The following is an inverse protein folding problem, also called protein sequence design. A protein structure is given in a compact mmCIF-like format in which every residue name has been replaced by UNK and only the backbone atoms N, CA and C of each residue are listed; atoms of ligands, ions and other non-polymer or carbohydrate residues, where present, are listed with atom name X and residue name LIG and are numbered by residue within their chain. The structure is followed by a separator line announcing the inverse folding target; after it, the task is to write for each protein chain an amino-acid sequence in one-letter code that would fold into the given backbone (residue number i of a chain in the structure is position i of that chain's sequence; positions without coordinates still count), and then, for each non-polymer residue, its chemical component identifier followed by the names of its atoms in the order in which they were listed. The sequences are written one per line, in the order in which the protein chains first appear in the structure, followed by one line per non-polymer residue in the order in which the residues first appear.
data_IF_326359965794
#
_entry.id   IF_326359965794
#
_cell.length_a   1.000
_cell.length_b   1.000
_cell.length_c   1.000
_cell.angle_alpha   90.00
_cell.angle_beta   90.00
_cell.angle_gamma   90.00
#
_symmetry.space_group_name_H-M   'P 1'
#
loop_
_entity.id
_entity.type
_entity.pdbx_description
1 polymer ?
#
# COMPACT_ATOMS: atom_id res chain seq x y z
N UNK A 1 -1.89 5.86 -12.57
CA UNK A 1 -1.57 4.65 -11.18
C UNK A 1 -0.76 5.51 -10.16
N UNK A 2 -0.29 6.69 -10.61
CA UNK A 2 0.22 7.41 -9.39
C UNK A 2 -0.44 8.02 -8.12
N UNK A 3 -1.81 8.55 -9.22
CA UNK A 3 -2.69 9.11 -8.42
C UNK A 3 -3.17 8.26 -7.02
N UNK A 4 -3.57 6.82 -7.32
CA UNK A 4 -3.71 5.88 -6.49
C UNK A 4 -2.56 5.93 -5.44
N UNK A 5 -1.29 6.06 -5.64
CA UNK A 5 -0.12 5.77 -4.66
C UNK A 5 0.31 6.80 -3.62
N UNK A 6 -0.73 8.10 -3.90
CA UNK A 6 -0.55 9.54 -3.53
C UNK A 6 -1.31 9.12 -2.28
N UNK A 7 -2.59 8.56 -2.42
CA UNK A 7 -3.28 8.46 -0.76
C UNK A 7 -2.44 7.82 0.01
N UNK A 8 -1.88 6.60 0.14
CA UNK A 8 -1.48 6.21 0.95
C UNK A 8 -0.49 6.80 1.70
N UNK A 9 0.55 7.22 0.56
CA UNK A 9 1.81 8.00 0.78
C UNK A 9 1.57 9.33 1.19
N UNK A 10 0.65 10.41 1.56
CA UNK A 10 0.74 11.51 1.47
C UNK A 10 -0.05 11.38 2.77
N UNK A 11 -1.22 10.03 3.31
CA UNK A 11 -1.98 9.62 4.57
C UNK A 11 -0.90 9.96 5.82
N UNK A 12 0.15 9.71 6.19
CA UNK A 12 1.20 9.44 7.36
C UNK A 12 1.85 10.96 7.52
N UNK A 13 1.80 11.87 5.92
CA UNK A 13 2.29 13.15 6.06
C UNK A 13 1.59 14.14 6.47
N UNK A 14 0.51 13.94 5.93
CA UNK A 14 -0.46 14.85 6.02
C UNK A 14 -1.26 15.29 7.63
N UNK A 15 -1.52 13.85 8.07
CA UNK A 15 -1.79 13.58 9.73
C UNK A 15 -1.58 14.15 10.58
N UNK A 16 -0.06 14.11 10.70
CA UNK A 16 0.45 15.63 12.10
C UNK A 16 -0.21 16.49 11.92
N UNK A 17 -0.67 16.90 10.88
CA UNK A 17 -1.00 18.80 10.72
C UNK A 17 -2.79 18.82 11.43
N UNK A 18 -3.39 18.72 11.05
CA UNK A 18 -4.33 18.63 11.96
C UNK A 18 -4.84 17.47 13.30
N UNK A 19 -3.73 16.70 13.29
CA UNK A 19 -3.61 16.03 14.45
C UNK A 19 -2.42 17.10 15.69
N UNK A 20 -1.32 17.59 14.78
CA UNK A 20 -0.82 18.21 15.68
C UNK A 20 -1.73 19.83 16.66
N UNK A 21 -2.76 20.12 15.82
CA UNK A 21 -3.22 21.21 16.08
C UNK A 21 -4.72 21.15 16.76
N UNK A 22 -5.16 19.92 16.65
CA UNK A 22 -6.24 19.48 17.95
C UNK A 22 -5.45 19.23 19.21
N UNK A 23 -4.29 18.12 18.98
CA UNK A 23 -3.32 18.18 20.34
C UNK A 23 -3.24 19.87 20.92
N UNK A 24 -2.65 20.35 20.38
CA UNK A 24 -2.35 21.61 20.69
C UNK A 24 -3.56 22.59 21.58
N UNK A 25 -4.44 22.44 21.03
CA UNK A 25 -6.10 23.20 21.74
C UNK A 25 -6.69 22.38 22.32
N UNK A 26 -6.82 20.88 22.48
CA UNK A 26 -7.36 20.48 23.04
C UNK A 26 -6.83 18.97 23.46
N UNK A 27 -5.25 19.06 23.94
CA UNK A 27 -4.47 17.91 24.31
C UNK A 27 -5.49 16.28 23.30
N UNK A 28 -4.34 15.85 23.54
CA UNK A 28 -3.52 14.17 23.29
C UNK A 28 -5.20 13.43 23.02
N UNK A 29 -5.99 13.80 24.13
CA UNK A 29 -7.72 12.76 23.91
C UNK A 29 -8.13 13.47 22.57
N UNK A 30 -8.53 14.37 22.28
CA UNK A 30 -9.23 14.86 21.25
C UNK A 30 -8.58 14.51 20.03
N UNK A 31 -7.27 14.01 20.09
CA UNK A 31 -7.10 13.68 18.73
C UNK A 31 -7.56 11.75 18.28
N UNK A 32 -7.79 11.46 19.41
CA UNK A 32 -8.73 10.25 19.33
C UNK A 32 -9.87 10.00 19.12
N UNK A 33 -10.88 11.26 19.54
CA UNK A 33 -12.03 11.67 18.83
C UNK A 33 -11.99 11.85 17.82
N UNK A 34 -11.47 12.48 17.54
CA UNK A 34 -11.45 13.07 15.68
C UNK A 34 -11.06 11.85 14.91
N UNK A 35 -10.36 10.73 15.13
CA UNK A 35 -9.65 9.69 14.32
C UNK A 35 -11.13 8.82 14.50
N UNK A 36 -11.80 8.63 15.65
CA UNK A 36 -12.92 7.78 15.53
C UNK A 36 -14.22 8.30 14.99
N UNK A 37 -14.58 10.08 15.17
CA UNK A 37 -15.35 10.95 13.75
C UNK A 37 -15.15 10.60 12.23
N UNK A 38 -13.58 10.73 12.12
CA UNK A 38 -13.34 10.45 10.86
C UNK A 38 -13.80 8.91 10.37
N UNK A 39 -13.25 7.91 10.87
CA UNK A 39 -13.19 6.49 10.77
C UNK A 39 -14.72 6.49 10.23
N UNK A 40 -15.81 6.73 11.11
CA UNK A 40 -17.06 6.88 11.46
C UNK A 40 -17.77 7.26 9.81
N UNK A 41 -17.34 8.29 9.76
CA UNK A 41 -18.09 9.28 8.62
C UNK A 41 -16.96 8.30 6.96
N UNK A 42 -15.83 7.97 6.71
CA UNK A 42 -14.91 7.23 6.09
C UNK A 42 -15.85 6.09 5.77
N UNK A 43 -16.25 5.14 6.83
CA UNK A 43 -17.05 4.28 6.85
C UNK A 43 -18.69 4.22 6.15
N UNK A 44 -19.28 5.16 6.58
CA UNK A 44 -20.57 5.54 5.94
C UNK A 44 -20.55 6.15 4.58
N UNK A 45 -19.52 6.52 4.09
CA UNK A 45 -18.84 7.26 2.74
C UNK A 45 -18.45 5.97 2.31
N UNK A 46 -17.94 4.69 2.70
CA UNK A 46 -18.13 3.81 1.84
C UNK A 46 -19.25 2.41 1.57
N UNK A 47 -19.55 2.78 2.53
CA UNK A 47 -21.10 1.73 2.33
C UNK A 47 -22.33 2.43 1.78
N UNK A 48 -22.44 3.92 1.28
CA UNK A 48 -23.46 4.75 0.32
C UNK A 48 -22.03 4.58 -1.19
N UNK A 49 -21.09 4.72 -1.10
CA UNK A 49 -19.92 5.02 -2.46
C UNK A 49 -19.66 3.49 -2.99
N UNK A 50 -19.65 2.80 -2.70
CA UNK A 50 -19.37 1.59 -3.00
C UNK A 50 -20.27 0.27 -3.07
N UNK A 51 -21.35 0.10 -4.49
CA UNK A 51 -21.51 -0.50 -4.52
C UNK A 51 -21.64 -1.76 -4.50
N UNK A 52 -21.74 -2.65 -3.25
CA UNK A 52 -21.43 -4.22 -3.19
C UNK A 52 -20.82 -4.29 -4.37
N UNK A 53 -19.35 -4.80 -4.48
CA UNK A 53 -18.62 -5.41 -5.40
C UNK A 53 -18.47 -7.28 -4.84
N UNK A 54 -19.30 -7.52 -4.57
CA UNK A 54 -19.23 -9.04 -4.36
C UNK A 54 -20.43 -10.06 -5.62
N UNK A 55 -20.27 -8.95 -6.92
CA UNK A 55 -20.57 -9.68 -8.12
C UNK A 55 -19.95 -11.24 -8.33
N UNK A 56 -20.37 -12.21 -7.70
CA UNK A 56 -20.13 -13.78 -8.51
C UNK A 56 -18.82 -13.94 -7.64
N UNK A 57 -19.04 -14.51 -6.25
CA UNK A 57 -18.42 -16.29 -6.10
C UNK A 57 -18.52 -16.97 -7.49
N UNK A 58 -17.42 -16.82 -8.18
CA UNK A 58 -17.08 -18.04 -9.09
C UNK A 58 -18.03 -19.04 -9.08
N UNK A 59 -19.46 -19.62 -9.85
CA UNK A 59 -19.58 -20.35 -10.25
C UNK A 59 -18.49 -21.64 -10.33
N UNK A 60 -18.56 -22.61 -9.27
CA UNK A 60 -17.11 -23.14 -9.12
C UNK A 60 -17.92 -24.92 -8.65
N UNK A 61 -19.19 -24.75 -8.62
CA UNK A 61 -20.28 -26.05 -8.85
C UNK A 61 -20.98 -26.41 -10.01
N UNK A 62 -20.74 -25.92 -11.38
CA UNK A 62 -21.63 -26.32 -11.96
C UNK A 62 -20.83 -26.33 -13.78
N UNK A 63 -19.97 -27.20 -13.84
CA UNK A 63 -19.40 -28.33 -14.57
C UNK A 63 -18.65 -29.23 -14.34
N UNK A 64 -19.45 -30.31 -13.56
CA UNK A 64 -19.03 -31.83 -13.21
C UNK A 64 -20.60 -32.58 -13.58
N UNK A 65 -21.05 -33.03 -14.59
CA UNK A 65 -21.72 -34.09 -14.90
C UNK A 65 -21.77 -34.59 -15.78
N UNK A 66 -21.92 -35.96 -16.24
CA UNK A 66 -22.47 -36.99 -15.53
C UNK A 66 -21.75 -38.51 -15.45
N UNK A 67 -22.03 -39.47 -14.34
CA UNK A 67 -22.05 -40.36 -14.52
C UNK A 67 -21.82 -40.94 -13.18
N UNK A 68 -22.73 -41.31 -11.96
CA UNK A 68 -22.80 -42.74 -11.63
C UNK A 68 -23.99 -42.54 -11.11
N UNK A 69 -25.14 -43.41 -11.32
CA UNK A 69 -26.44 -44.27 -10.97
C UNK A 69 -26.53 -44.45 -9.61
N UNK A 70 -27.72 -43.84 -9.22
CA UNK A 70 -28.93 -45.11 -8.42
C UNK A 70 -27.70 -45.65 -6.93
N UNK A 71 -28.83 -44.54 -6.05
CA UNK A 71 -28.98 -45.97 -4.31
C UNK A 71 -28.06 -45.21 -3.42
N UNK A 72 -28.55 -45.05 -2.47
CA UNK A 72 -29.26 -45.32 -1.43
C UNK A 72 -29.66 -44.38 0.31
N UNK A 73 -30.94 -44.17 0.35
CA UNK A 73 -31.29 -44.33 2.23
C UNK A 73 -30.90 -43.77 2.79
N UNK A 74 -31.80 -42.64 3.08
CA UNK A 74 -32.11 -42.34 4.56
C UNK A 74 -31.27 -42.38 5.71
N UNK A 75 -31.38 -42.08 6.55
CA UNK A 75 -31.31 -41.10 8.13
C UNK A 75 -30.04 -42.02 8.74
N UNK A 76 -29.07 -40.56 9.16
CA UNK A 76 -28.52 -40.79 10.98
C UNK A 76 -27.84 -39.04 11.06
N UNK A 77 -28.92 -38.32 11.26
CA UNK A 77 -28.21 -37.19 12.70
C UNK A 77 -27.91 -37.46 13.15
N UNK A 78 -26.35 -37.21 13.70
CA UNK A 78 -25.85 -36.42 14.36
C UNK A 78 -24.39 -36.79 14.24
N UNK A 79 -23.42 -36.63 15.29
CA UNK A 79 -21.73 -36.47 15.14
C UNK A 79 -20.63 -36.23 13.79
N UNK A 80 -21.91 -36.71 12.56
CA UNK A 80 -20.87 -35.80 10.86
C UNK A 80 -20.81 -34.44 11.46
N UNK A 81 -21.75 -33.65 11.94
CA UNK A 81 -21.80 -31.66 11.35
C UNK A 81 -20.34 -31.51 12.14
N UNK A 82 -20.57 -31.74 13.58
CA UNK A 82 -19.35 -31.41 14.40
C UNK A 82 -17.84 -31.71 13.51
N UNK A 83 -18.02 -32.97 13.12
CA UNK A 83 -16.47 -32.91 12.30
C UNK A 83 -16.63 -32.70 10.92
N UNK A 84 -17.31 -31.93 10.46
CA UNK A 84 -17.54 -30.81 8.75
C UNK A 84 -17.01 -29.35 9.76
N UNK A 85 -17.81 -29.02 10.90
CA UNK A 85 -17.57 -27.67 11.27
C UNK A 85 -15.74 -27.73 11.86
N UNK A 86 -15.29 -28.55 11.91
CA UNK A 86 -13.91 -28.37 12.63
C UNK A 86 -12.80 -28.63 11.46
N UNK A 87 -13.20 -29.77 10.17
CA UNK A 87 -12.55 -29.42 9.32
C UNK A 87 -12.70 -27.63 8.72
N UNK A 88 -13.67 -27.33 8.40
CA UNK A 88 -13.89 -26.06 8.20
C UNK A 88 -13.16 -25.09 8.67
N UNK A 89 -12.67 -25.53 9.66
CA UNK A 89 -12.22 -24.45 10.96
C UNK A 89 -10.63 -24.15 10.44
N UNK A 90 -10.03 -25.79 10.57
CA UNK A 90 -8.90 -26.26 9.75
C UNK A 90 -8.25 -25.78 8.85
N UNK A 91 -9.22 -25.45 7.86
CA UNK A 91 -9.48 -25.16 6.33
C UNK A 91 -9.12 -23.91 6.39
N UNK A 92 -10.12 -22.83 6.91
CA UNK A 92 -10.06 -21.61 7.29
C UNK A 92 -8.65 -21.12 7.80
N UNK A 93 -8.35 -22.19 9.28
CA UNK A 93 -6.91 -22.12 9.95
C UNK A 93 -5.58 -21.88 8.55
N UNK A 94 -6.07 -23.20 7.55
CA UNK A 94 -4.74 -23.29 6.76
C UNK A 94 -4.56 -21.87 5.66
N UNK A 95 -6.17 -21.49 5.36
CA UNK A 95 -6.12 -20.38 4.58
C UNK A 95 -5.57 -19.20 4.96
N UNK A 96 -6.01 -18.70 6.51
CA UNK A 96 -5.02 -17.48 7.18
C UNK A 96 -3.69 -18.00 7.34
N UNK A 97 -2.73 -19.11 7.89
CA UNK A 97 -1.98 -18.96 8.33
C UNK A 97 -0.86 -19.75 7.35
N UNK A 98 -1.27 -20.82 6.35
CA UNK A 98 -0.43 -21.23 5.67
C UNK A 98 -0.33 -20.90 3.81
N UNK A 99 -1.46 -20.33 3.74
CA UNK A 99 -2.01 -19.90 2.42
C UNK A 99 -0.61 -18.44 2.43
N UNK A 100 -0.98 -17.60 3.29
CA UNK A 100 0.11 -16.30 2.96
C UNK A 100 1.42 -16.55 3.10
N UNK A 101 1.86 -18.06 3.97
CA UNK A 101 3.16 -18.20 3.82
C UNK A 101 3.97 -18.60 2.56
N UNK A 102 3.06 -19.20 1.24
CA UNK A 102 3.41 -19.66 0.20
C UNK A 102 3.47 -17.93 -0.52
N UNK A 103 3.32 -16.93 -0.05
CA UNK A 103 4.05 -15.86 -1.01
C UNK A 103 5.32 -15.59 -0.52
N UNK A 104 5.86 -16.28 0.48
CA UNK A 104 7.17 -16.10 0.85
C UNK A 104 7.87 -17.27 -0.37
N UNK A 105 7.02 -17.95 -0.90
CA UNK A 105 7.52 -19.03 -1.99
C UNK A 105 8.03 -18.07 -3.32
N UNK A 106 7.38 -16.98 -3.53
CA UNK A 106 7.29 -16.48 -4.95
C UNK A 106 8.52 -15.19 -4.74
N UNK A 107 9.51 -15.16 -3.27
CA UNK A 107 10.51 -14.71 -2.83
C UNK A 107 11.81 -15.54 -3.57
N UNK A 108 11.72 -17.21 -4.09
CA UNK A 108 12.65 -17.90 -4.90
C UNK A 108 13.24 -16.59 -5.93
N UNK A 109 12.18 -16.11 -6.59
CA UNK A 109 12.46 -15.62 -7.69
C UNK A 109 13.22 -14.29 -7.44
N UNK A 110 14.65 -14.40 -8.09
CA UNK A 110 15.52 -12.99 -7.63
C UNK A 110 14.69 -11.97 -7.94
N UNK A 111 14.22 -11.56 -9.30
CA UNK A 111 13.61 -9.99 -9.57
C UNK A 111 12.76 -9.50 -8.09
N UNK A 112 11.80 -10.51 -7.48
CA UNK A 112 10.98 -10.64 -6.79
C UNK A 112 11.98 -9.95 -5.08
N UNK A 113 12.86 -11.01 -5.09
CA UNK A 113 14.07 -10.38 -3.72
C UNK A 113 14.40 -8.99 -4.05
N UNK A 114 14.68 -8.72 -5.28
CA UNK A 114 15.71 -7.80 -5.03
C UNK A 114 14.46 -6.21 -4.98
N UNK A 115 13.39 -6.37 -5.80
CA UNK A 115 12.28 -5.11 -5.47
C UNK A 115 11.63 -4.81 -4.19
N UNK A 116 11.64 -6.16 -3.40
CA UNK A 116 11.28 -6.35 -2.09
C UNK A 116 12.15 -5.55 -1.02
N UNK A 117 13.62 -6.27 -1.09
CA UNK A 117 14.80 -5.70 -0.80
C UNK A 117 14.82 -4.42 -0.82
N UNK A 118 14.59 -3.91 -1.87
CA UNK A 118 14.85 -2.25 -2.31
C UNK A 118 13.47 -1.20 -1.95
N UNK A 119 12.46 -1.82 -1.67
CA UNK A 119 10.93 -0.85 -1.17
C UNK A 119 11.46 -1.76 0.53
N UNK A 120 11.97 -2.31 1.39
CA UNK A 120 12.37 -2.54 2.29
C UNK A 120 13.09 -1.63 3.21
N UNK A 121 14.27 -1.23 2.36
CA UNK A 121 15.54 -0.43 2.56
C UNK A 121 14.80 1.05 2.35
N UNK A 122 13.74 1.04 1.41
CA UNK A 122 13.60 2.63 0.91
C UNK A 122 12.24 3.12 2.20
N UNK A 123 11.76 1.98 2.05
CA UNK A 123 10.61 2.73 3.84
C UNK A 123 10.95 2.35 4.88
N UNK A 124 12.19 2.00 4.97
CA UNK A 124 13.12 2.05 6.52
C UNK A 124 13.46 3.25 6.70
N UNK A 125 14.28 3.60 5.44
CA UNK A 125 14.80 4.73 5.84
C UNK A 125 13.66 5.90 5.89
N UNK A 126 12.81 5.97 5.54
CA UNK A 126 11.99 6.69 5.19
C UNK A 126 11.54 7.21 6.65
N UNK A 127 10.60 5.87 7.25
CA UNK A 127 10.20 6.19 8.83
C UNK A 127 11.38 6.20 9.60
N UNK A 128 12.32 5.67 9.44
CA UNK A 128 13.66 6.54 10.06
C UNK A 128 13.25 8.19 10.19
N UNK A 129 13.56 8.40 8.94
CA UNK A 129 14.00 10.08 8.66
C UNK A 129 12.60 10.68 9.54
N UNK A 130 11.34 10.08 9.50
CA UNK A 130 10.08 10.61 10.18
C UNK A 130 10.30 10.64 11.45
N UNK A 131 11.08 9.86 12.30
CA UNK A 131 11.11 9.84 13.54
C UNK A 131 12.01 10.80 14.30
N UNK A 132 13.25 10.47 13.41
CA UNK A 132 14.45 11.45 13.18
C UNK A 132 13.73 12.73 13.41
N UNK A 133 13.71 13.72 12.18
CA UNK A 133 12.57 14.72 12.25
C UNK A 133 11.92 15.11 13.41
N UNK A 134 10.91 14.10 13.90
CA UNK A 134 10.43 14.48 15.36
C UNK A 134 10.68 14.74 16.03
N UNK A 135 11.74 13.65 16.82
CA UNK A 135 12.69 13.97 17.75
C UNK A 135 13.44 15.44 17.75
N UNK A 136 14.28 15.79 16.93
CA UNK A 136 15.40 16.22 16.66
C UNK A 136 15.10 18.00 17.21
N UNK A 137 13.52 18.31 16.34
CA UNK A 137 12.73 19.28 16.59
C UNK A 137 11.88 19.32 17.52
N UNK A 138 11.30 18.54 18.46
CA UNK A 138 10.84 18.08 19.59
C UNK A 138 11.84 18.05 20.79
N UNK A 139 13.16 17.39 20.23
CA UNK A 139 14.35 18.14 21.77
C UNK A 139 14.99 19.12 22.10
N UNK A 140 15.83 19.13 22.88
CA UNK A 140 16.67 20.81 23.15
C UNK A 140 17.62 20.10 22.04
N UNK A 141 18.18 21.74 21.16
CA UNK A 141 18.09 23.00 21.61
C UNK A 141 16.59 23.89 21.15
N UNK A 142 15.87 22.87 19.76
CA UNK A 142 14.69 23.86 19.41
C UNK A 142 13.60 23.48 20.05
N UNK A 143 13.22 22.51 21.19
CA UNK A 143 12.15 22.84 21.90
C UNK A 143 10.41 22.98 21.32
N UNK A 144 10.65 22.64 20.16
CA UNK A 144 9.62 23.41 19.30
C UNK A 144 8.30 22.95 19.82
N UNK A 145 7.02 23.39 19.28
CA UNK A 145 5.43 22.84 20.49
C UNK A 145 4.81 22.23 19.41
N UNK A 146 4.21 21.29 19.64
CA UNK A 146 3.42 19.91 19.13
C UNK A 146 2.59 20.88 17.53
N UNK A 147 2.46 21.86 17.53
CA UNK A 147 1.53 22.27 16.43
C UNK A 147 3.05 22.90 15.41
N UNK A 148 3.64 23.60 15.95
CA UNK A 148 5.43 23.67 14.92
C UNK A 148 6.13 22.63 14.41
N UNK A 149 6.32 21.94 14.80
CA UNK A 149 6.49 20.55 14.21
C UNK A 149 5.66 19.88 13.64
N UNK A 150 4.27 19.67 13.76
CA UNK A 150 3.37 19.08 12.27
C UNK A 150 3.29 19.85 11.60
N UNK A 151 3.43 21.33 11.40
CA UNK A 151 3.33 22.35 10.15
C UNK A 151 4.79 21.80 9.72
N UNK A 152 5.96 21.28 10.40
CA UNK A 152 7.17 21.09 9.19
C UNK A 152 7.02 19.90 8.36
N UNK A 153 6.12 19.20 8.38
CA UNK A 153 5.70 18.47 7.78
C UNK A 153 5.07 18.13 6.01
N UNK A 154 4.69 19.58 6.09
CA UNK A 154 4.20 20.27 5.15
C UNK A 154 4.96 20.39 3.60
N UNK A 155 5.90 20.66 4.04
CA UNK A 155 7.05 21.25 3.19
C UNK A 155 7.58 19.45 2.39
N UNK A 156 7.00 18.40 3.51
CA UNK A 156 7.75 16.87 3.09
C UNK A 156 6.45 16.67 2.12
N UNK A 157 5.41 16.70 2.77
CA UNK A 157 4.25 16.71 1.97
C UNK A 157 4.36 17.21 0.53
N UNK A 158 4.51 18.48 0.35
CA UNK A 158 4.17 19.02 -0.80
C UNK A 158 5.51 18.04 -1.61
N UNK A 159 6.18 17.88 -1.51
CA UNK A 159 7.66 17.14 -1.80
C UNK A 159 7.48 16.05 -2.80
N UNK A 160 6.42 15.04 -1.57
CA UNK A 160 5.71 13.51 -2.30
C UNK A 160 4.79 13.69 -3.41
N UNK A 161 4.04 15.07 -3.47
CA UNK A 161 2.48 15.35 -3.88
C UNK A 161 3.47 15.79 -5.11
N UNK A 162 4.35 16.74 -5.43
CA UNK A 162 5.37 17.28 -6.51
C UNK A 162 6.00 16.03 -6.92
N UNK A 163 6.72 15.55 -6.27
CA UNK A 163 7.46 14.28 -6.92
C UNK A 163 6.70 13.26 -7.77
N UNK A 164 5.39 12.75 -6.76
CA UNK A 164 4.28 11.86 -7.43
C UNK A 164 3.93 12.36 -9.07
N UNK A 165 3.15 13.14 -8.83
CA UNK A 165 2.91 13.99 -10.00
C UNK A 165 3.62 14.06 -11.29
N UNK A 166 5.35 14.69 -10.92
CA UNK A 166 6.42 14.55 -12.21
C UNK A 166 6.60 13.08 -12.50
N UNK A 167 6.91 12.41 -11.28
CA UNK A 167 7.18 10.81 -11.66
C UNK A 167 6.33 9.99 -12.34
N UNK A 168 4.60 10.32 -12.02
CA UNK A 168 3.85 9.94 -13.27
C UNK A 168 3.95 10.49 -14.07
N UNK A 169 4.17 11.66 -14.66
CA UNK A 169 4.27 12.15 -15.71
C UNK A 169 5.25 11.94 -16.77
N UNK A 170 6.67 11.48 -16.06
CA UNK A 170 7.54 10.96 -16.73
C UNK A 170 7.51 9.51 -17.16
N UNK A 171 6.84 9.18 -16.41
CA UNK A 171 7.00 7.18 -16.17
C UNK A 171 5.76 7.22 -17.65
N UNK A 172 4.63 7.87 -17.78
CA UNK A 172 3.54 7.64 -18.73
C UNK A 172 4.51 8.15 -20.13
N UNK A 173 4.88 9.05 -20.28
CA UNK A 173 5.72 9.52 -21.48
C UNK A 173 7.15 8.47 -21.69
N UNK A 174 7.78 7.90 -20.71
CA UNK A 174 8.85 6.48 -21.12
C UNK A 174 7.77 5.87 -21.67
N UNK A 175 7.12 5.21 -21.15
CA UNK A 175 5.74 4.26 -21.59
C UNK A 175 5.41 4.20 -23.11
N UNK A 176 5.22 5.78 -23.58
CA UNK A 176 4.94 5.78 -24.82
C UNK A 176 6.42 6.26 -25.97
N UNK A 177 7.05 6.49 -25.42
CA UNK A 177 8.18 6.47 -26.17
C UNK A 177 8.46 5.37 -26.33
N UNK A 178 8.99 4.31 -25.23
CA UNK A 178 9.34 2.90 -25.51
C UNK A 178 8.22 2.28 -26.46
N UNK A 179 6.55 2.28 -26.14
CA UNK A 179 6.10 1.55 -27.49
C UNK A 179 6.21 2.11 -28.93
N UNK A 180 6.41 3.50 -28.78
CA UNK A 180 6.65 4.01 -30.15
C UNK A 180 7.88 3.37 -31.04
N UNK A 181 9.42 3.61 -30.20
CA UNK A 181 10.54 3.08 -30.64
C UNK A 181 10.23 0.79 -31.01
N UNK A 182 9.51 0.72 -30.25
CA UNK A 182 9.51 -1.09 -30.52
C UNK A 182 8.47 -1.29 -31.50
N UNK A 183 7.88 0.22 -32.31
CA UNK A 183 6.56 -0.62 -33.12
C UNK A 183 5.48 -1.51 -32.37
N UNK A 184 5.05 -1.57 -31.35
CA UNK A 184 4.10 -2.49 -30.83
C UNK A 184 3.19 -2.76 -30.94
N UNK A 185 2.13 -2.21 -32.40
CA UNK A 185 0.72 -1.51 -32.51
C UNK A 185 -0.03 -2.92 -32.18
N UNK A 186 -1.06 -2.73 -31.53
CA UNK A 186 -2.17 -4.30 -31.79
C UNK A 186 -3.07 -3.74 -32.86
N UNK A 187 -3.84 -4.90 -33.27
CA UNK A 187 -4.40 -4.86 -33.90
C UNK A 187 -5.57 -4.11 -34.34
N UNK A 188 -6.15 -3.63 -33.30
CA UNK A 188 -6.84 -2.39 -33.15
C UNK A 188 -6.17 -0.85 -33.04
N UNK A 189 -4.76 -0.72 -33.24
CA UNK A 189 -3.94 0.41 -33.39
C UNK A 189 -3.53 0.96 -32.44
N UNK A 190 -3.69 0.43 -31.33
CA UNK A 190 -3.34 0.95 -30.01
C UNK A 190 -2.00 0.64 -29.64
N UNK A 191 -1.33 0.98 -28.93
CA UNK A 191 0.42 0.75 -28.60
C UNK A 191 0.27 -0.32 -26.99
N UNK A 192 1.10 -1.31 -27.51
CA UNK A 192 0.94 -2.23 -26.55
C UNK A 192 1.99 -2.45 -25.37
N UNK A 193 1.71 -1.85 -24.11
CA UNK A 193 2.45 -1.60 -23.04
C UNK A 193 2.51 -2.78 -22.35
N UNK A 194 3.97 -2.90 -22.41
CA UNK A 194 4.57 -4.34 -21.10
C UNK A 194 5.20 -3.46 -19.97
N UNK A 195 4.80 -4.74 -18.49
CA UNK A 195 5.09 -4.12 -17.45
C UNK A 195 6.57 -4.00 -17.46
N UNK A 196 7.38 -4.17 -17.92
CA UNK A 196 8.84 -3.93 -18.33
C UNK A 196 9.16 -2.96 -18.94
N UNK A 197 8.61 -2.07 -19.57
CA UNK A 197 9.05 -0.96 -20.35
C UNK A 197 8.83 0.63 -19.24
N UNK A 198 8.38 0.10 -18.01
CA UNK A 198 8.17 1.08 -17.19
C UNK A 198 9.36 1.39 -16.37
N UNK A 199 10.45 0.46 -16.22
CA UNK A 199 11.70 0.03 -15.23
C UNK A 199 12.82 0.56 -15.74
N UNK A 200 12.61 1.14 -17.15
CA UNK A 200 13.59 1.56 -17.45
C UNK A 200 14.59 2.59 -16.90
N UNK A 201 14.85 3.84 -17.63
CA UNK A 201 15.59 5.06 -17.08
C UNK A 201 15.45 5.32 -15.79
N UNK A 202 14.14 5.01 -15.63
CA UNK A 202 13.45 5.46 -14.15
C UNK A 202 14.33 4.99 -12.66
N UNK A 203 13.92 3.74 -13.28
CA UNK A 203 14.35 2.83 -12.10
C UNK A 203 16.17 3.48 -11.57
N UNK A 204 16.99 3.77 -12.73
CA UNK A 204 18.17 4.59 -12.26
C UNK A 204 18.67 5.50 -11.51
N UNK A 205 17.65 6.82 -12.43
CA UNK A 205 17.34 7.69 -11.36
C UNK A 205 16.94 7.66 -10.15
N UNK A 206 15.71 6.80 -9.61
CA UNK A 206 15.41 6.61 -8.42
C UNK A 206 16.43 5.58 -7.46
N UNK A 207 17.26 4.82 -8.07
CA UNK A 207 18.37 4.19 -7.41
C UNK A 207 19.47 5.22 -7.06
N UNK A 208 19.61 6.40 -7.83
CA UNK A 208 20.77 7.60 -6.89
C UNK A 208 20.35 8.76 -6.75
N UNK A 209 18.70 9.22 -6.88
CA UNK A 209 18.58 10.29 -6.00
C UNK A 209 18.74 10.15 -4.56
N UNK A 210 17.89 8.46 -3.98
CA UNK A 210 17.27 7.96 -2.84
C UNK A 210 18.47 7.56 -2.11
N UNK A 211 19.75 7.67 -2.32
CA UNK A 211 21.21 7.81 -1.15
C UNK A 211 21.43 9.11 -1.70
N UNK A 212 21.87 9.49 -2.54
CA UNK A 212 22.03 11.29 -2.65
C UNK A 212 20.73 12.25 -1.53
N UNK A 213 19.98 11.82 -1.51
CA UNK A 213 19.33 12.16 -0.63
C UNK A 213 19.25 12.14 1.11
N UNK A 214 20.08 11.27 1.28
CA UNK A 214 19.66 10.29 2.38
C UNK A 214 21.24 11.01 2.90
N UNK A 215 22.77 10.83 2.05
CA UNK A 215 23.88 11.48 1.96
C UNK A 215 23.35 13.21 2.89
N UNK A 216 22.52 13.98 1.69
CA UNK A 216 22.51 15.23 1.65
C UNK A 216 21.69 15.35 3.65
N UNK A 217 20.68 15.00 3.74
CA UNK A 217 19.70 14.37 5.29
C UNK A 217 20.97 14.42 6.16
N UNK A 218 21.91 13.02 6.15
CA UNK A 218 23.11 13.27 7.24
C UNK A 218 23.80 14.36 7.55
N UNK A 219 24.02 14.90 6.58
CA UNK A 219 25.23 15.91 6.53
C UNK A 219 24.34 17.34 7.24
N UNK A 220 23.27 17.68 6.71
CA UNK A 220 22.27 19.03 7.27
C UNK A 220 21.86 18.27 9.01
N UNK A 221 22.11 17.07 8.98
CA UNK A 221 21.92 16.77 10.57
C UNK A 221 23.49 16.68 11.48
N UNK A 222 24.11 16.60 11.06
CA UNK A 222 25.73 16.39 11.67
C UNK A 222 26.28 17.51 12.08
N UNK A 223 25.34 18.78 11.20
CA UNK A 223 25.63 20.21 11.59
C UNK A 223 25.27 20.98 12.89
N UNK A 224 24.19 19.97 13.50
CA UNK A 224 23.31 20.51 14.68
C UNK A 224 23.18 19.67 15.65
#
# INVERSE_FOLDING_TARGET
MGTFFLGPLCGPLLAPIPGGAIAYAWGWRSTQWFLTIYGGVSLLILRIGIPETLASRKKAVAEVEPNVALSRTLSWVSSRQVAQSTAKWLEILKMILIDPLSILLYLRFPAVVLTVLYSSITLTSLYVLNISFQTTFSQPPYNFSVLIVGLLYTPHSVGYIVSSVLNGMRLDSIMQREAKKANRVDESGMYIYRPEDRMGENAWLGALIYPAAMIWYGWTTENH
#
